data_IF_566378356102
#
_entry.id   IF_566378356102
#
_cell.length_a   1.000
_cell.length_b   1.000
_cell.length_c   1.000
_cell.angle_alpha   90.00
_cell.angle_beta   90.00
_cell.angle_gamma   90.00
#
_symmetry.space_group_name_H-M   'P 1'
#
loop_
_entity.id
_entity.type
_entity.pdbx_description
1 polymer ?
2 non-polymer ?
3 non-polymer ?
4 water ?
#
# COMPACT_ATOMS: atom_id res chain seq x y z
N UNK A 14 -6.94 6.92 -31.00
CA UNK A 14 -8.26 6.65 -30.45
C UNK A 14 -9.30 7.48 -31.23
N UNK A 15 -10.32 6.84 -31.77
CA UNK A 15 -11.18 7.46 -32.78
C UNK A 15 -12.16 8.45 -32.16
N UNK A 16 -12.57 9.44 -32.98
CA UNK A 16 -13.59 10.38 -32.57
C UNK A 16 -14.89 9.67 -32.19
N UNK A 17 -15.28 8.66 -32.96
CA UNK A 17 -16.53 7.95 -32.67
C UNK A 17 -16.46 7.29 -31.31
N UNK A 18 -15.30 6.74 -30.95
CA UNK A 18 -15.18 6.08 -29.66
C UNK A 18 -15.21 7.10 -28.53
N UNK A 19 -14.53 8.24 -28.70
CA UNK A 19 -14.55 9.28 -27.69
C UNK A 19 -15.97 9.79 -27.48
N UNK A 20 -16.73 9.96 -28.58
CA UNK A 20 -18.10 10.44 -28.38
C UNK A 20 -18.97 9.41 -27.69
N UNK A 21 -18.71 8.11 -27.92
CA UNK A 21 -19.43 7.07 -27.20
C UNK A 21 -19.12 7.13 -25.71
N UNK A 22 -17.86 7.40 -25.36
CA UNK A 22 -17.51 7.58 -23.95
C UNK A 22 -18.26 8.78 -23.37
N UNK A 23 -18.31 9.89 -24.12
CA UNK A 23 -19.00 11.07 -23.62
C UNK A 23 -20.50 10.84 -23.44
N UNK A 24 -21.09 9.98 -24.26
CA UNK A 24 -22.51 9.64 -24.10
C UNK A 24 -22.77 8.92 -22.79
N UNK A 25 -21.78 8.22 -22.25
CA UNK A 25 -21.98 7.53 -20.98
C UNK A 25 -21.81 8.47 -19.79
N UNK A 26 -20.69 9.20 -19.73
CA UNK A 26 -20.32 9.91 -18.52
C UNK A 26 -20.50 11.42 -18.62
N UNK A 27 -20.75 11.95 -19.81
CA UNK A 27 -20.86 13.39 -19.99
C UNK A 27 -19.59 14.00 -20.51
N UNK A 28 -19.71 15.02 -21.37
CA UNK A 28 -18.52 15.63 -21.98
C UNK A 28 -17.51 16.16 -20.99
N UNK A 29 -17.87 16.77 -19.86
CA UNK A 29 -16.84 17.24 -18.93
C UNK A 29 -16.00 16.11 -18.37
N UNK A 30 -16.49 14.88 -18.43
CA UNK A 30 -15.85 13.75 -17.76
C UNK A 30 -15.10 12.82 -18.71
N UNK A 31 -14.85 13.27 -19.94
CA UNK A 31 -13.94 12.58 -20.86
C UNK A 31 -12.95 13.62 -21.37
N UNK A 32 -11.65 13.31 -21.26
CA UNK A 32 -10.66 14.21 -21.85
C UNK A 32 -9.58 13.44 -22.58
N UNK A 33 -9.19 13.94 -23.75
CA UNK A 33 -8.01 13.48 -24.45
C UNK A 33 -6.88 14.51 -24.44
N UNK A 34 -6.98 15.51 -23.56
CA UNK A 34 -5.94 16.53 -23.47
C UNK A 34 -4.63 15.94 -22.97
N UNK A 35 -3.52 16.33 -23.61
CA UNK A 35 -2.22 15.75 -23.27
C UNK A 35 -1.86 15.94 -21.79
N UNK A 36 -2.07 17.14 -21.27
CA UNK A 36 -1.68 17.40 -19.88
C UNK A 36 -2.47 16.53 -18.92
N UNK A 37 -3.77 16.35 -19.17
CA UNK A 37 -4.62 15.52 -18.33
C UNK A 37 -4.18 14.05 -18.41
N UNK A 38 -3.90 13.58 -19.62
CA UNK A 38 -3.42 12.21 -19.77
C UNK A 38 -2.07 12.03 -19.10
N UNK A 39 -1.16 13.00 -19.25
CA UNK A 39 0.14 12.88 -18.62
C UNK A 39 0.01 12.81 -17.10
N UNK A 40 -0.91 13.59 -16.51
CA UNK A 40 -1.09 13.56 -15.07
C UNK A 40 -1.59 12.21 -14.58
N UNK A 41 -2.24 11.44 -15.44
CA UNK A 41 -2.77 10.13 -15.10
C UNK A 41 -1.93 9.00 -15.67
N UNK A 42 -0.72 9.29 -16.14
CA UNK A 42 0.12 8.27 -16.74
C UNK A 42 1.22 7.78 -15.84
N UNK A 43 1.22 8.18 -14.57
CA UNK A 43 2.30 7.86 -13.66
C UNK A 43 1.75 7.85 -12.25
N UNK A 44 2.52 7.27 -11.33
CA UNK A 44 2.16 7.32 -9.93
C UNK A 44 3.33 7.92 -9.18
N UNK A 45 3.54 7.52 -7.94
CA UNK A 45 4.65 8.08 -7.18
C UNK A 45 5.94 7.31 -7.41
N UNK A 46 5.92 6.26 -8.23
CA UNK A 46 7.09 5.46 -8.59
C UNK A 46 7.97 6.19 -9.59
N UNK A 47 9.19 5.69 -9.75
CA UNK A 47 10.10 6.20 -10.76
C UNK A 47 9.78 5.67 -12.14
N UNK A 48 8.77 4.80 -12.29
CA UNK A 48 8.42 4.25 -13.59
C UNK A 48 8.01 5.37 -14.55
N UNK A 49 8.49 5.27 -15.78
CA UNK A 49 8.32 6.33 -16.77
C UNK A 49 6.85 6.63 -17.02
N UNK A 50 6.52 7.92 -17.18
CA UNK A 50 5.15 8.29 -17.47
C UNK A 50 4.73 7.74 -18.83
N UNK A 51 3.59 7.06 -18.86
CA UNK A 51 3.05 6.46 -20.07
C UNK A 51 1.57 6.87 -20.11
N UNK A 52 1.26 7.96 -20.80
CA UNK A 52 -0.08 8.52 -20.73
C UNK A 52 -1.11 7.64 -21.40
N UNK A 53 -2.28 7.49 -20.79
CA UNK A 53 -3.41 6.85 -21.47
C UNK A 53 -3.81 7.70 -22.67
N UNK A 54 -4.62 7.11 -23.54
CA UNK A 54 -5.16 7.86 -24.67
C UNK A 54 -6.32 8.75 -24.27
N UNK A 55 -6.99 8.44 -23.16
CA UNK A 55 -8.08 9.26 -22.64
C UNK A 55 -8.19 9.03 -21.15
N UNK A 56 -8.73 10.01 -20.44
CA UNK A 56 -9.12 9.84 -19.04
C UNK A 56 -10.63 10.04 -18.93
N UNK A 57 -11.28 9.17 -18.17
CA UNK A 57 -12.73 9.15 -18.04
C UNK A 57 -13.07 9.09 -16.56
N UNK A 58 -14.05 9.89 -16.14
CA UNK A 58 -14.51 9.94 -14.76
C UNK A 58 -15.96 9.47 -14.70
N UNK A 59 -16.21 8.19 -14.47
CA UNK A 59 -17.60 7.74 -14.32
C UNK A 59 -18.22 8.26 -13.04
N UNK A 60 -19.53 8.45 -13.08
CA UNK A 60 -20.25 9.08 -11.98
C UNK A 60 -21.01 8.08 -11.12
N UNK A 61 -21.19 6.85 -11.58
CA UNK A 61 -21.87 5.83 -10.80
C UNK A 61 -21.49 4.47 -11.40
N UNK A 62 -21.90 3.40 -10.71
CA UNK A 62 -21.45 2.08 -11.13
C UNK A 62 -22.02 1.69 -12.49
N UNK A 63 -23.23 2.14 -12.81
CA UNK A 63 -23.76 1.83 -14.14
C UNK A 63 -22.87 2.44 -15.22
N UNK A 64 -22.34 3.65 -14.97
CA UNK A 64 -21.43 4.24 -15.94
C UNK A 64 -20.11 3.49 -16.00
N UNK A 65 -19.59 3.03 -14.86
CA UNK A 65 -18.37 2.23 -14.90
C UNK A 65 -18.58 1.01 -15.77
N UNK A 66 -19.70 0.31 -15.56
CA UNK A 66 -20.00 -0.88 -16.34
C UNK A 66 -20.08 -0.56 -17.82
N UNK A 67 -20.75 0.53 -18.19
CA UNK A 67 -20.89 0.86 -19.60
C UNK A 67 -19.55 1.27 -20.22
N UNK A 68 -18.72 2.01 -19.48
CA UNK A 68 -17.39 2.33 -20.00
C UNK A 68 -16.55 1.07 -20.18
N UNK A 69 -16.58 0.15 -19.21
CA UNK A 69 -15.80 -1.07 -19.34
C UNK A 69 -16.25 -1.87 -20.55
N UNK A 70 -17.56 -2.01 -20.72
CA UNK A 70 -18.09 -2.79 -21.84
C UNK A 70 -17.71 -2.15 -23.17
N UNK A 71 -17.76 -0.83 -23.25
CA UNK A 71 -17.37 -0.16 -24.49
C UNK A 71 -15.90 -0.40 -24.80
N UNK A 72 -15.02 -0.24 -23.81
CA UNK A 72 -13.59 -0.46 -24.02
C UNK A 72 -13.31 -1.91 -24.36
N UNK A 73 -13.86 -2.82 -23.57
CA UNK A 73 -13.53 -4.23 -23.70
C UNK A 73 -13.90 -4.75 -25.09
N UNK A 74 -15.12 -4.46 -25.52
CA UNK A 74 -15.60 -5.01 -26.79
C UNK A 74 -15.00 -4.32 -27.99
N UNK A 75 -14.27 -3.25 -27.78
CA UNK A 75 -13.74 -2.52 -28.90
C UNK A 75 -12.19 -2.63 -28.85
N UNK A 76 -11.66 -3.42 -27.92
CA UNK A 76 -10.23 -3.72 -27.93
C UNK A 76 -9.34 -2.67 -27.32
N UNK A 77 -9.87 -1.89 -26.40
CA UNK A 77 -9.20 -0.73 -25.82
C UNK A 77 -8.85 -1.08 -24.38
N UNK A 78 -7.57 -1.01 -23.99
CA UNK A 78 -7.20 -1.31 -22.60
C UNK A 78 -7.88 -0.38 -21.61
N UNK A 79 -8.07 -0.91 -20.40
CA UNK A 79 -8.69 -0.19 -19.28
C UNK A 79 -7.66 -0.10 -18.16
N UNK A 80 -7.45 1.11 -17.63
CA UNK A 80 -6.55 1.28 -16.49
C UNK A 80 -7.34 1.91 -15.34
N UNK A 81 -7.69 1.16 -14.31
CA UNK A 81 -8.32 1.78 -13.15
C UNK A 81 -7.36 2.71 -12.45
N UNK A 82 -7.89 3.84 -11.97
CA UNK A 82 -7.06 4.87 -11.37
C UNK A 82 -7.78 5.37 -10.12
N UNK A 83 -7.09 5.26 -8.96
CA UNK A 83 -7.65 5.76 -7.73
C UNK A 83 -7.10 7.13 -7.43
N UNK A 84 -6.21 7.20 -6.45
CA UNK A 84 -5.51 8.43 -6.12
C UNK A 84 -4.09 8.53 -6.68
N UNK A 85 -3.64 7.54 -7.43
CA UNK A 85 -2.34 7.63 -8.09
C UNK A 85 -1.17 7.67 -7.15
N UNK A 86 -1.31 7.11 -5.94
CA UNK A 86 -0.23 7.10 -4.97
C UNK A 86 0.54 5.78 -4.94
N UNK A 87 0.23 4.84 -5.85
CA UNK A 87 1.00 3.60 -5.88
C UNK A 87 2.46 3.82 -6.20
N UNK A 88 3.26 2.80 -5.93
CA UNK A 88 4.71 2.94 -6.13
C UNK A 88 5.29 1.86 -7.02
N UNK A 89 4.44 1.19 -7.82
CA UNK A 89 4.98 0.19 -8.75
C UNK A 89 4.49 0.38 -10.18
N UNK A 90 4.01 1.58 -10.54
CA UNK A 90 3.63 1.80 -11.92
C UNK A 90 2.33 1.18 -12.33
N UNK A 91 1.47 0.85 -11.36
CA UNK A 91 0.20 0.23 -11.69
C UNK A 91 -0.67 1.03 -12.65
N UNK A 92 -0.62 2.37 -12.57
CA UNK A 92 -1.47 3.18 -13.44
C UNK A 92 -0.80 3.58 -14.75
N UNK A 93 0.47 3.22 -14.96
CA UNK A 93 1.15 3.56 -16.22
C UNK A 93 0.47 2.86 -17.39
N UNK A 94 0.06 3.62 -18.40
CA UNK A 94 -0.69 3.02 -19.51
C UNK A 94 0.28 2.48 -20.56
N UNK A 95 0.89 1.34 -20.24
CA UNK A 95 1.97 0.83 -21.07
C UNK A 95 1.49 0.39 -22.45
N UNK A 96 0.19 0.14 -22.63
CA UNK A 96 -0.38 -0.17 -23.94
C UNK A 96 -1.44 0.86 -24.36
N UNK A 97 -1.36 2.07 -23.82
CA UNK A 97 -2.38 3.08 -24.05
C UNK A 97 -3.72 2.68 -23.45
N UNK A 98 -4.78 3.27 -24.00
CA UNK A 98 -6.12 2.92 -23.59
C UNK A 98 -6.81 4.01 -22.78
N UNK A 99 -7.83 3.59 -22.04
CA UNK A 99 -8.69 4.51 -21.29
C UNK A 99 -8.37 4.36 -19.80
N UNK A 100 -7.94 5.46 -19.19
CA UNK A 100 -7.74 5.51 -17.75
C UNK A 100 -9.07 5.89 -17.11
N UNK A 101 -9.55 5.07 -16.19
CA UNK A 101 -10.83 5.33 -15.53
C UNK A 101 -10.50 5.87 -14.14
N UNK A 102 -10.62 7.20 -13.98
CA UNK A 102 -10.46 7.82 -12.68
C UNK A 102 -11.75 7.64 -11.91
N UNK A 103 -11.69 6.92 -10.80
CA UNK A 103 -12.89 6.50 -10.10
C UNK A 103 -13.29 7.42 -8.97
N UNK A 104 -12.62 8.55 -8.78
CA UNK A 104 -12.75 9.26 -7.51
C UNK A 104 -13.94 10.19 -7.44
N UNK A 105 -14.72 10.34 -8.51
CA UNK A 105 -15.97 11.09 -8.38
C UNK A 105 -17.06 10.29 -7.69
N UNK A 106 -16.94 8.96 -7.63
CA UNK A 106 -17.81 8.16 -6.77
C UNK A 106 -17.17 8.15 -5.39
N UNK A 107 -17.65 9.04 -4.51
CA UNK A 107 -16.94 9.42 -3.30
C UNK A 107 -17.81 9.31 -2.05
N UNK A 108 -18.83 8.45 -2.09
CA UNK A 108 -19.82 8.36 -1.03
C UNK A 108 -19.53 7.22 -0.07
N UNK A 109 -19.78 7.47 1.21
CA UNK A 109 -19.86 6.46 2.24
C UNK A 109 -21.31 6.02 2.36
N UNK A 110 -21.54 4.73 2.37
CA UNK A 110 -22.88 4.20 2.57
C UNK A 110 -22.86 3.00 3.49
N UNK A 111 -24.07 2.57 3.87
CA UNK A 111 -24.29 1.36 4.63
C UNK A 111 -23.42 1.34 5.88
N UNK A 112 -23.31 2.49 6.53
CA UNK A 112 -22.59 2.52 7.80
C UNK A 112 -23.39 1.74 8.82
N UNK A 113 -22.80 0.68 9.34
CA UNK A 113 -23.45 -0.19 10.31
C UNK A 113 -22.59 -0.22 11.56
N UNK A 114 -22.77 0.77 12.44
CA UNK A 114 -21.91 0.84 13.61
C UNK A 114 -22.13 -0.37 14.52
N UNK A 115 -23.36 -0.89 14.59
CA UNK A 115 -23.63 -2.03 15.45
C UNK A 115 -23.01 -3.31 14.93
N UNK A 116 -22.70 -3.38 13.64
CA UNK A 116 -22.03 -4.53 13.05
C UNK A 116 -20.53 -4.31 12.84
N UNK A 117 -20.02 -3.10 13.11
CA UNK A 117 -18.62 -2.75 12.84
C UNK A 117 -18.30 -2.83 11.35
N UNK A 118 -19.16 -2.26 10.50
CA UNK A 118 -18.88 -2.32 9.06
C UNK A 118 -19.37 -1.07 8.33
N UNK A 119 -18.84 -0.86 7.12
CA UNK A 119 -19.17 0.31 6.32
C UNK A 119 -18.87 -0.02 4.87
N UNK A 120 -19.56 0.65 3.94
CA UNK A 120 -19.31 0.50 2.50
C UNK A 120 -18.83 1.84 1.96
N UNK A 121 -17.71 1.82 1.22
CA UNK A 121 -17.12 3.04 0.69
C UNK A 121 -16.90 2.92 -0.81
N UNK A 122 -17.10 4.03 -1.52
CA UNK A 122 -16.80 4.16 -2.94
C UNK A 122 -15.36 4.62 -3.14
N UNK A 123 -14.83 4.56 -4.38
CA UNK A 123 -13.38 4.78 -4.57
C UNK A 123 -12.85 6.15 -4.20
N UNK A 124 -13.69 7.18 -4.26
CA UNK A 124 -13.22 8.51 -3.87
C UNK A 124 -13.08 8.74 -2.38
N UNK A 125 -13.51 7.79 -1.55
CA UNK A 125 -13.35 7.90 -0.10
C UNK A 125 -11.94 7.50 0.30
N UNK A 126 -11.26 8.38 1.02
CA UNK A 126 -9.96 8.06 1.61
C UNK A 126 -10.12 7.65 3.07
N UNK A 127 -9.04 7.10 3.65
CA UNK A 127 -9.06 6.74 5.06
C UNK A 127 -9.33 7.97 5.92
N UNK A 128 -8.73 9.11 5.58
CA UNK A 128 -8.98 10.33 6.33
C UNK A 128 -10.45 10.73 6.26
N UNK A 129 -11.05 10.63 5.08
CA UNK A 129 -12.47 10.96 4.97
C UNK A 129 -13.33 10.01 5.80
N UNK A 130 -13.03 8.71 5.74
CA UNK A 130 -13.84 7.76 6.51
C UNK A 130 -13.72 8.03 8.00
N UNK A 131 -12.49 8.19 8.48
CA UNK A 131 -12.31 8.35 9.92
C UNK A 131 -12.85 9.68 10.41
N UNK A 132 -12.79 10.73 9.58
CA UNK A 132 -13.43 11.98 9.96
C UNK A 132 -14.93 11.82 10.05
N UNK A 133 -15.53 11.07 9.12
CA UNK A 133 -16.97 10.83 9.21
C UNK A 133 -17.32 9.94 10.39
N UNK A 134 -16.36 9.21 10.93
CA UNK A 134 -16.56 8.37 12.11
C UNK A 134 -16.17 9.05 13.41
N UNK A 135 -15.82 10.33 13.37
CA UNK A 135 -15.50 11.02 14.62
C UNK A 135 -16.71 10.97 15.54
N UNK A 136 -16.48 10.76 16.84
CA UNK A 136 -17.51 10.62 17.86
C UNK A 136 -18.28 9.31 17.80
N UNK A 137 -17.95 8.37 16.90
CA UNK A 137 -18.68 7.11 16.85
C UNK A 137 -18.09 6.02 17.73
N UNK A 138 -16.85 6.18 18.19
CA UNK A 138 -16.14 5.15 18.90
C UNK A 138 -15.53 4.09 18.00
N UNK A 139 -15.71 4.21 16.69
CA UNK A 139 -15.14 3.30 15.72
C UNK A 139 -14.15 4.04 14.84
N UNK A 140 -13.24 3.28 14.23
CA UNK A 140 -12.28 3.86 13.28
C UNK A 140 -11.83 2.78 12.33
N UNK A 141 -11.24 3.20 11.21
CA UNK A 141 -10.64 2.26 10.27
C UNK A 141 -9.13 2.31 10.38
N UNK A 142 -8.46 1.18 10.68
CA UNK A 142 -7.06 1.24 11.09
C UNK A 142 -6.00 1.18 9.99
N UNK A 143 -6.30 0.65 8.80
CA UNK A 143 -5.22 0.37 7.84
C UNK A 143 -4.72 1.69 7.24
N UNK A 144 -3.46 2.04 7.51
CA UNK A 144 -2.99 3.41 7.36
C UNK A 144 -1.71 3.56 6.53
N UNK A 145 -1.80 3.43 5.21
CA UNK A 145 -0.74 3.94 4.35
C UNK A 145 -0.48 5.41 4.64
N UNK A 146 0.77 5.84 4.46
CA UNK A 146 1.09 7.23 4.71
C UNK A 146 0.44 8.19 3.74
N UNK A 147 0.07 7.72 2.54
CA UNK A 147 -0.62 8.54 1.56
C UNK A 147 -2.11 8.65 1.86
N UNK A 148 -2.69 9.77 1.41
CA UNK A 148 -4.15 9.98 1.45
C UNK A 148 -4.80 9.21 0.29
N UNK A 149 -4.81 7.89 0.43
CA UNK A 149 -5.12 7.00 -0.68
C UNK A 149 -6.59 6.59 -0.71
N UNK A 150 -7.10 6.35 -1.91
CA UNK A 150 -8.40 5.71 -2.10
C UNK A 150 -8.46 4.38 -1.35
N UNK A 151 -9.54 4.17 -0.59
CA UNK A 151 -9.69 2.90 0.12
C UNK A 151 -9.92 1.75 -0.84
N UNK A 152 -10.58 2.00 -1.97
CA UNK A 152 -10.73 0.95 -2.97
C UNK A 152 -9.42 0.68 -3.67
N UNK A 153 -8.58 1.71 -3.85
CA UNK A 153 -7.23 1.47 -4.36
C UNK A 153 -6.42 0.66 -3.39
N UNK A 154 -6.62 0.89 -2.09
CA UNK A 154 -5.91 0.13 -1.08
C UNK A 154 -6.36 -1.34 -1.12
N UNK A 155 -7.65 -1.57 -1.34
CA UNK A 155 -8.10 -2.95 -1.55
C UNK A 155 -7.46 -3.55 -2.79
N UNK A 156 -7.37 -2.77 -3.85
CA UNK A 156 -6.78 -3.28 -5.09
C UNK A 156 -5.31 -3.65 -4.92
N UNK A 157 -4.55 -2.86 -4.16
CA UNK A 157 -3.13 -3.18 -4.02
C UNK A 157 -2.84 -4.15 -2.88
N UNK A 158 -3.82 -4.44 -2.03
CA UNK A 158 -3.54 -5.26 -0.85
C UNK A 158 -2.73 -4.52 0.19
N UNK A 159 -3.01 -3.23 0.38
CA UNK A 159 -2.20 -2.35 1.23
C UNK A 159 -2.16 -2.81 2.69
N UNK A 160 -1.13 -2.35 3.39
CA UNK A 160 -1.15 -2.45 4.85
C UNK A 160 -0.75 -1.09 5.41
N UNK A 161 -0.15 -1.06 6.60
CA UNK A 161 0.18 0.21 7.20
C UNK A 161 0.78 -0.01 8.58
N UNK A 162 1.04 1.10 9.30
CA UNK A 162 1.67 0.93 10.60
C UNK A 162 0.77 0.18 11.58
N UNK A 163 -0.54 0.32 11.45
CA UNK A 163 -1.45 -0.33 12.38
C UNK A 163 -1.68 -1.80 12.08
N UNK A 164 -1.17 -2.32 10.96
CA UNK A 164 -1.55 -3.68 10.55
C UNK A 164 -1.05 -4.73 11.52
N UNK A 165 0.09 -4.49 12.17
CA UNK A 165 0.63 -5.49 13.08
C UNK A 165 -0.39 -5.90 14.13
N UNK A 166 -1.25 -4.97 14.57
CA UNK A 166 -2.32 -5.29 15.52
C UNK A 166 -3.68 -5.46 14.87
N UNK A 167 -4.03 -4.63 13.89
CA UNK A 167 -5.39 -4.55 13.39
C UNK A 167 -5.57 -5.17 12.02
N UNK A 168 -4.52 -5.69 11.41
CA UNK A 168 -4.65 -6.40 10.15
C UNK A 168 -4.41 -5.52 8.94
N UNK A 169 -4.21 -6.19 7.81
CA UNK A 169 -4.00 -5.53 6.52
C UNK A 169 -5.34 -5.30 5.83
N UNK A 170 -5.31 -4.85 4.58
CA UNK A 170 -6.58 -4.71 3.88
C UNK A 170 -7.22 -6.08 3.70
N UNK A 171 -6.42 -7.10 3.41
CA UNK A 171 -6.97 -8.45 3.23
C UNK A 171 -7.71 -8.90 4.49
N UNK A 172 -7.19 -8.52 5.66
CA UNK A 172 -7.84 -8.89 6.92
C UNK A 172 -9.11 -8.12 7.15
N UNK A 173 -9.27 -6.95 6.53
CA UNK A 173 -10.36 -6.05 6.87
C UNK A 173 -11.33 -5.78 5.72
N UNK A 174 -11.18 -6.44 4.58
CA UNK A 174 -12.14 -6.32 3.48
C UNK A 174 -13.14 -7.47 3.58
N UNK A 175 -14.41 -7.11 3.77
CA UNK A 175 -15.49 -8.07 3.99
C UNK A 175 -16.17 -8.47 2.69
N UNK A 176 -16.20 -7.57 1.71
CA UNK A 176 -16.97 -7.74 0.49
C UNK A 176 -16.46 -6.69 -0.48
N UNK A 177 -16.59 -6.96 -1.77
CA UNK A 177 -16.21 -6.02 -2.81
C UNK A 177 -17.30 -5.98 -3.86
N UNK A 178 -17.54 -4.79 -4.40
CA UNK A 178 -18.33 -4.63 -5.62
C UNK A 178 -17.34 -4.43 -6.76
N UNK A 179 -17.41 -5.29 -7.78
CA UNK A 179 -16.41 -5.30 -8.85
C UNK A 179 -17.13 -5.26 -10.20
N UNK A 180 -16.75 -4.31 -11.04
CA UNK A 180 -17.13 -4.33 -12.44
C UNK A 180 -16.08 -5.17 -13.15
N UNK A 181 -16.50 -6.33 -13.66
CA UNK A 181 -15.57 -7.20 -14.38
C UNK A 181 -15.19 -6.57 -15.72
N UNK A 182 -14.11 -7.07 -16.35
CA UNK A 182 -13.61 -6.39 -17.56
C UNK A 182 -14.65 -6.17 -18.65
N UNK A 183 -15.58 -7.10 -18.86
CA UNK A 183 -16.59 -6.91 -19.90
C UNK A 183 -17.81 -6.13 -19.42
N UNK A 184 -17.80 -5.61 -18.19
CA UNK A 184 -18.90 -4.80 -17.68
C UNK A 184 -19.84 -5.49 -16.72
N UNK A 185 -19.75 -6.81 -16.56
CA UNK A 185 -20.65 -7.48 -15.62
C UNK A 185 -20.36 -7.02 -14.20
N UNK A 186 -21.41 -6.95 -13.38
CA UNK A 186 -21.28 -6.54 -12.00
C UNK A 186 -21.21 -7.76 -11.09
N UNK A 187 -20.16 -7.84 -10.26
CA UNK A 187 -19.96 -8.93 -9.30
C UNK A 187 -19.89 -8.36 -7.89
N UNK A 188 -20.74 -8.85 -6.99
CA UNK A 188 -20.55 -8.61 -5.55
C UNK A 188 -19.89 -9.87 -5.01
N UNK A 189 -18.62 -9.75 -4.62
CA UNK A 189 -17.81 -10.95 -4.45
C UNK A 189 -18.35 -11.88 -3.37
N UNK A 190 -18.93 -11.34 -2.30
CA UNK A 190 -19.54 -12.15 -1.25
C UNK A 190 -21.06 -12.13 -1.30
N UNK A 191 -21.62 -11.53 -2.33
CA UNK A 191 -23.08 -11.41 -2.47
C UNK A 191 -23.51 -9.97 -2.19
N UNK A 192 -24.50 -9.49 -2.95
CA UNK A 192 -24.89 -8.09 -2.81
C UNK A 192 -25.46 -7.81 -1.42
N UNK A 193 -24.87 -6.82 -0.77
CA UNK A 193 -25.34 -6.37 0.52
C UNK A 193 -24.89 -7.21 1.69
N UNK A 194 -24.06 -8.22 1.47
CA UNK A 194 -23.72 -9.14 2.55
C UNK A 194 -22.53 -8.64 3.36
N UNK A 195 -22.57 -8.93 4.65
CA UNK A 195 -21.47 -8.58 5.53
C UNK A 195 -21.58 -9.46 6.76
N UNK A 196 -20.46 -10.03 7.17
CA UNK A 196 -20.45 -11.02 8.25
C UNK A 196 -19.00 -11.23 8.68
N UNK A 197 -18.82 -11.92 9.82
CA UNK A 197 -17.47 -12.19 10.32
C UNK A 197 -16.75 -13.32 9.63
N UNK A 198 -17.46 -14.34 9.18
CA UNK A 198 -16.79 -15.48 8.58
C UNK A 198 -17.80 -16.20 7.71
N UNK A 199 -17.28 -16.92 6.74
CA UNK A 199 -18.09 -17.76 5.86
C UNK A 199 -17.26 -18.89 5.31
N UNK A 200 -17.94 -20.01 5.05
CA UNK A 200 -17.38 -21.13 4.30
C UNK A 200 -18.18 -21.35 3.02
N UNK A 201 -18.92 -20.36 2.57
CA UNK A 201 -19.89 -20.59 1.50
C UNK A 201 -19.21 -20.48 0.13
N UNK A 202 -18.92 -21.61 -0.48
CA UNK A 202 -18.35 -21.57 -1.82
C UNK A 202 -16.86 -21.27 -1.79
N UNK A 203 -16.36 -20.75 -2.91
CA UNK A 203 -14.97 -20.29 -2.98
C UNK A 203 -14.91 -18.81 -2.63
N UNK A 204 -13.84 -18.41 -1.97
CA UNK A 204 -13.79 -17.04 -1.45
C UNK A 204 -13.38 -16.10 -2.58
N UNK A 205 -14.35 -15.48 -3.22
CA UNK A 205 -14.03 -14.58 -4.32
C UNK A 205 -13.45 -13.26 -3.83
N UNK A 206 -13.80 -12.83 -2.62
CA UNK A 206 -13.32 -11.53 -2.16
C UNK A 206 -11.81 -11.48 -2.11
N UNK A 207 -11.20 -12.56 -1.59
CA UNK A 207 -9.75 -12.59 -1.47
C UNK A 207 -9.03 -12.60 -2.80
N UNK A 208 -9.68 -13.09 -3.86
CA UNK A 208 -9.06 -13.08 -5.18
C UNK A 208 -8.87 -11.67 -5.70
N UNK A 209 -9.83 -10.77 -5.41
CA UNK A 209 -9.74 -9.42 -5.94
C UNK A 209 -8.93 -8.46 -5.07
N UNK A 210 -8.80 -8.76 -3.78
CA UNK A 210 -7.86 -7.99 -2.96
C UNK A 210 -6.45 -8.26 -3.49
N UNK A 211 -5.70 -7.20 -3.74
CA UNK A 211 -4.35 -7.38 -4.26
C UNK A 211 -4.27 -7.72 -5.74
N UNK A 212 -5.34 -7.49 -6.49
CA UNK A 212 -5.34 -7.79 -7.93
C UNK A 212 -4.88 -6.61 -8.78
N UNK A 213 -4.76 -5.41 -8.20
CA UNK A 213 -4.10 -4.25 -8.80
C UNK A 213 -4.79 -3.79 -10.09
N UNK A 214 -6.09 -4.02 -10.21
CA UNK A 214 -6.80 -3.57 -11.39
C UNK A 214 -6.64 -4.46 -12.61
N UNK A 215 -6.07 -5.65 -12.45
CA UNK A 215 -5.90 -6.59 -13.55
C UNK A 215 -7.02 -7.61 -13.66
N UNK A 216 -7.96 -7.64 -12.71
CA UNK A 216 -9.06 -8.60 -12.73
C UNK A 216 -10.43 -7.94 -12.77
N UNK A 217 -10.49 -6.62 -12.64
CA UNK A 217 -11.76 -5.92 -12.60
C UNK A 217 -11.60 -4.62 -11.84
N UNK A 218 -12.68 -3.84 -11.82
CA UNK A 218 -12.69 -2.49 -11.26
C UNK A 218 -13.47 -2.52 -9.95
N UNK A 219 -12.82 -2.18 -8.84
CA UNK A 219 -13.49 -2.17 -7.55
C UNK A 219 -14.26 -0.87 -7.43
N UNK A 220 -15.60 -0.96 -7.38
CA UNK A 220 -16.44 0.23 -7.28
C UNK A 220 -17.04 0.43 -5.89
N UNK A 221 -16.95 -0.56 -5.00
CA UNK A 221 -17.12 -0.26 -3.59
C UNK A 221 -16.43 -1.36 -2.78
N UNK A 222 -16.09 -1.03 -1.55
CA UNK A 222 -15.45 -1.96 -0.64
C UNK A 222 -16.24 -1.94 0.66
N UNK A 223 -16.58 -3.13 1.18
CA UNK A 223 -17.16 -3.25 2.51
C UNK A 223 -16.03 -3.50 3.50
N UNK A 224 -15.88 -2.63 4.50
CA UNK A 224 -14.72 -2.62 5.38
C UNK A 224 -15.12 -2.95 6.80
N UNK A 225 -14.26 -3.71 7.48
CA UNK A 225 -14.37 -3.93 8.92
C UNK A 225 -13.90 -2.70 9.69
N UNK A 226 -14.75 -2.20 10.60
CA UNK A 226 -14.37 -1.13 11.51
C UNK A 226 -13.95 -1.73 12.86
N UNK A 227 -13.20 -0.94 13.62
CA UNK A 227 -12.61 -1.40 14.86
C UNK A 227 -12.95 -0.45 16.00
N UNK A 228 -13.05 -0.96 17.21
CA UNK A 228 -13.25 -0.06 18.36
C UNK A 228 -12.04 0.82 18.61
N UNK A 229 -12.31 2.08 18.94
CA UNK A 229 -11.24 2.98 19.34
C UNK A 229 -10.60 2.46 20.62
N UNK A 230 -9.27 2.55 20.76
CA UNK A 230 -8.63 2.06 21.98
C UNK A 230 -9.03 2.89 23.18
N UNK A 231 -9.10 2.22 24.33
CA UNK A 231 -9.44 2.89 25.59
C UNK A 231 -8.45 4.00 25.89
N UNK A 232 -7.16 3.70 25.73
CA UNK A 232 -6.10 4.68 25.95
C UNK A 232 -4.96 4.33 25.00
N UNK A 233 -4.12 5.32 24.75
CA UNK A 233 -3.03 5.20 23.77
C UNK A 233 -1.78 5.86 24.34
N UNK A 234 -0.63 5.23 24.13
CA UNK A 234 0.66 5.86 24.42
C UNK A 234 1.61 5.54 23.28
N UNK A 235 2.35 6.55 22.82
CA UNK A 235 3.38 6.39 21.80
C UNK A 235 4.74 6.70 22.40
N UNK A 236 5.78 6.12 21.79
CA UNK A 236 7.14 6.32 22.30
C UNK A 236 8.14 6.11 21.18
N UNK A 237 9.34 6.60 21.40
CA UNK A 237 10.45 6.29 20.51
C UNK A 237 11.61 5.75 21.33
N UNK A 238 12.42 4.92 20.69
CA UNK A 238 13.58 4.32 21.35
C UNK A 238 14.73 4.28 20.35
N UNK A 239 15.87 4.89 20.71
CA UNK A 239 17.04 4.93 19.85
C UNK A 239 18.01 3.81 20.22
N UNK A 240 18.71 3.29 19.22
CA UNK A 240 19.60 2.15 19.36
C UNK A 240 20.98 2.46 18.81
N UNK A 241 22.01 1.72 19.24
CA UNK A 241 23.34 1.96 18.66
C UNK A 241 23.52 1.36 17.27
N UNK A 242 22.65 0.42 16.88
CA UNK A 242 22.88 -0.27 15.63
C UNK A 242 21.55 -0.78 15.09
N UNK A 243 21.55 -1.06 13.79
CA UNK A 243 20.39 -1.73 13.19
C UNK A 243 20.15 -3.05 13.87
N UNK A 244 21.20 -3.80 14.16
CA UNK A 244 20.80 -5.10 14.66
C UNK A 244 20.27 -5.05 16.08
N UNK A 245 20.68 -4.05 16.89
CA UNK A 245 20.06 -3.91 18.21
C UNK A 245 18.58 -3.58 18.09
N UNK A 246 18.21 -2.70 17.15
CA UNK A 246 16.81 -2.33 16.97
C UNK A 246 15.99 -3.51 16.46
N UNK A 247 16.55 -4.28 15.52
CA UNK A 247 15.76 -5.35 14.92
C UNK A 247 15.72 -6.56 15.84
N UNK A 248 16.79 -6.83 16.60
CA UNK A 248 16.70 -7.89 17.60
C UNK A 248 15.63 -7.56 18.62
N UNK A 249 15.55 -6.29 19.03
CA UNK A 249 14.51 -5.87 19.95
C UNK A 249 13.14 -6.13 19.35
N UNK A 250 12.96 -5.79 18.07
CA UNK A 250 11.68 -5.98 17.41
C UNK A 250 11.27 -7.45 17.44
N UNK A 251 12.18 -8.33 17.05
CA UNK A 251 11.85 -9.76 17.03
C UNK A 251 11.50 -10.26 18.42
N UNK A 252 12.23 -9.79 19.44
CA UNK A 252 11.97 -10.28 20.78
C UNK A 252 10.64 -9.75 21.34
N UNK A 253 10.27 -8.51 20.99
CA UNK A 253 8.97 -7.98 21.36
C UNK A 253 7.86 -8.85 20.76
N UNK A 254 8.02 -9.20 19.48
CA UNK A 254 7.01 -10.04 18.83
C UNK A 254 6.97 -11.44 19.43
N UNK A 255 8.15 -12.00 19.74
CA UNK A 255 8.17 -13.36 20.30
C UNK A 255 7.66 -13.38 21.73
N UNK A 256 7.73 -12.27 22.44
CA UNK A 256 7.13 -12.13 23.75
C UNK A 256 5.64 -11.89 23.69
N UNK A 257 5.09 -11.71 22.48
CA UNK A 257 3.66 -11.52 22.25
C UNK A 257 3.13 -10.26 22.94
N UNK A 258 3.95 -9.22 22.97
CA UNK A 258 3.44 -7.91 23.38
C UNK A 258 2.52 -7.45 22.25
N UNK A 259 1.25 -7.16 22.52
CA UNK A 259 0.31 -6.80 21.45
C UNK A 259 0.43 -5.33 21.04
N UNK A 260 1.63 -4.94 20.61
CA UNK A 260 1.88 -3.57 20.20
C UNK A 260 0.91 -3.17 19.10
N UNK A 261 0.45 -1.92 19.15
CA UNK A 261 -0.39 -1.38 18.11
C UNK A 261 0.41 -0.95 16.88
N UNK A 262 1.63 -0.45 17.10
CA UNK A 262 2.51 0.02 16.04
C UNK A 262 3.94 -0.28 16.46
N UNK A 263 4.76 -0.75 15.51
CA UNK A 263 6.19 -0.88 15.77
C UNK A 263 6.90 -0.66 14.44
N UNK A 264 7.51 0.51 14.30
CA UNK A 264 8.08 0.96 13.04
C UNK A 264 9.57 1.21 13.22
N UNK A 265 10.35 0.77 12.24
CA UNK A 265 11.80 0.96 12.25
C UNK A 265 12.20 2.10 11.31
N UNK A 266 13.14 2.93 11.77
CA UNK A 266 13.79 3.93 10.92
C UNK A 266 15.29 3.77 11.11
N UNK A 267 16.07 3.63 10.03
CA UNK A 267 17.50 3.64 10.30
C UNK A 267 17.96 5.08 10.57
N UNK A 268 19.27 5.26 10.78
CA UNK A 268 19.75 6.60 11.09
C UNK A 268 19.53 7.58 9.94
N UNK A 269 19.72 7.12 8.69
CA UNK A 269 19.47 7.99 7.54
C UNK A 269 18.01 8.41 7.51
N UNK A 270 17.09 7.44 7.68
CA UNK A 270 15.67 7.76 7.68
C UNK A 270 15.33 8.72 8.80
N UNK A 271 15.90 8.50 9.98
CA UNK A 271 15.57 9.33 11.13
C UNK A 271 16.05 10.76 10.93
N UNK A 272 17.27 10.92 10.42
CA UNK A 272 17.73 12.25 10.04
C UNK A 272 16.79 12.89 9.01
N UNK A 273 16.41 12.13 7.97
CA UNK A 273 15.51 12.68 6.95
C UNK A 273 14.18 13.13 7.55
N UNK A 274 13.59 12.31 8.42
CA UNK A 274 12.32 12.66 9.03
C UNK A 274 12.46 13.87 9.95
N UNK A 275 13.57 13.96 10.70
CA UNK A 275 13.84 15.14 11.51
C UNK A 275 13.82 16.40 10.65
N UNK A 276 14.49 16.37 9.50
CA UNK A 276 14.60 17.56 8.66
C UNK A 276 13.29 17.91 8.01
N UNK A 277 12.36 16.98 7.90
CA UNK A 277 11.10 17.15 7.19
C UNK A 277 9.91 17.35 8.12
N UNK A 278 10.12 17.38 9.43
CA UNK A 278 9.00 17.36 10.37
C UNK A 278 9.24 18.18 11.62
N UNK A 279 10.46 18.66 11.81
CA UNK A 279 10.82 19.31 13.07
C UNK A 279 10.53 18.41 14.29
N UNK A 280 10.38 17.10 14.10
CA UNK A 280 10.88 16.18 15.11
C UNK A 280 12.35 16.48 15.31
N UNK A 281 12.91 16.06 16.44
CA UNK A 281 14.32 16.25 16.72
C UNK A 281 14.86 15.06 17.49
N UNK A 282 14.60 13.86 16.98
CA UNK A 282 15.07 12.66 17.65
C UNK A 282 16.56 12.47 17.43
N UNK A 283 17.23 11.78 18.35
CA UNK A 283 18.63 11.43 18.12
C UNK A 283 18.78 10.69 16.79
N UNK A 284 19.81 11.06 16.03
CA UNK A 284 20.04 10.43 14.73
C UNK A 284 20.71 9.08 14.99
N UNK A 285 19.92 8.02 14.88
CA UNK A 285 20.29 6.66 15.26
C UNK A 285 19.19 5.73 14.77
N UNK A 286 19.48 4.45 14.57
CA UNK A 286 18.40 3.49 14.30
C UNK A 286 17.39 3.55 15.42
N UNK A 287 16.10 3.66 15.06
CA UNK A 287 15.05 4.04 16.01
C UNK A 287 13.83 3.17 15.79
N UNK A 288 13.14 2.85 16.88
CA UNK A 288 11.79 2.29 16.79
C UNK A 288 10.79 3.35 17.22
N UNK A 289 9.72 3.50 16.42
CA UNK A 289 8.53 4.24 16.82
C UNK A 289 7.52 3.19 17.28
N UNK A 290 6.96 3.37 18.48
CA UNK A 290 6.08 2.39 19.08
C UNK A 290 4.76 3.03 19.48
N UNK A 291 3.68 2.25 19.41
CA UNK A 291 2.42 2.69 20.00
C UNK A 291 1.75 1.53 20.69
N UNK A 292 1.12 1.82 21.83
CA UNK A 292 0.47 0.83 22.66
C UNK A 292 -0.98 1.26 22.88
N UNK A 293 -1.87 0.27 22.81
CA UNK A 293 -3.30 0.49 23.01
C UNK A 293 -3.76 -0.40 24.15
N UNK A 294 -4.61 0.14 25.01
CA UNK A 294 -5.23 -0.65 26.05
C UNK A 294 -5.77 0.24 27.15
N UNK A 295 -6.13 -0.41 28.26
CA UNK A 295 -6.45 0.32 29.47
C UNK A 295 -5.18 0.75 30.18
N UNK A 296 -5.34 1.46 31.29
CA UNK A 296 -4.17 1.90 32.06
C UNK A 296 -3.38 0.70 32.58
N UNK A 297 -4.07 -0.35 33.01
CA UNK A 297 -3.37 -1.52 33.54
C UNK A 297 -2.64 -2.27 32.42
N UNK A 298 -3.28 -2.40 31.25
CA UNK A 298 -2.62 -3.12 30.15
C UNK A 298 -1.46 -2.29 29.59
N UNK A 299 -1.63 -0.97 29.53
CA UNK A 299 -0.56 -0.11 29.00
C UNK A 299 0.68 -0.16 29.88
N UNK A 300 0.50 -0.08 31.20
CA UNK A 300 1.63 -0.18 32.11
C UNK A 300 2.31 -1.54 31.98
N UNK A 301 1.52 -2.60 31.85
CA UNK A 301 2.07 -3.94 31.68
C UNK A 301 2.89 -4.02 30.39
N UNK A 302 2.34 -3.52 29.27
CA UNK A 302 3.03 -3.60 28.00
C UNK A 302 4.27 -2.71 27.99
N UNK A 303 4.18 -1.49 28.54
CA UNK A 303 5.30 -0.58 28.44
C UNK A 303 6.51 -1.10 29.18
N UNK A 304 6.27 -1.76 30.32
CA UNK A 304 7.41 -2.23 31.10
C UNK A 304 8.02 -3.48 30.51
N UNK A 305 7.20 -4.36 29.92
CA UNK A 305 7.76 -5.51 29.21
C UNK A 305 8.57 -5.07 28.00
N UNK A 306 8.07 -4.06 27.27
CA UNK A 306 8.76 -3.62 26.05
C UNK A 306 10.04 -2.86 26.38
N UNK A 307 9.98 -2.00 27.41
CA UNK A 307 11.19 -1.30 27.86
C UNK A 307 12.26 -2.29 28.31
N UNK A 308 11.86 -3.36 29.00
CA UNK A 308 12.84 -4.34 29.43
C UNK A 308 13.54 -4.99 28.25
N UNK A 309 12.79 -5.26 27.17
CA UNK A 309 13.37 -5.91 26.02
C UNK A 309 14.28 -4.96 25.25
N UNK A 310 13.83 -3.72 25.03
CA UNK A 310 14.70 -2.78 24.33
C UNK A 310 15.95 -2.48 25.14
N UNK A 311 15.82 -2.36 26.47
CA UNK A 311 17.00 -2.14 27.32
C UNK A 311 18.02 -3.26 27.18
N UNK A 312 17.54 -4.51 27.16
CA UNK A 312 18.42 -5.66 27.03
C UNK A 312 19.27 -5.60 25.77
N UNK A 313 18.79 -4.92 24.73
CA UNK A 313 19.51 -4.87 23.46
C UNK A 313 20.19 -3.54 23.22
N UNK A 314 20.31 -2.69 24.24
CA UNK A 314 21.01 -1.43 24.11
C UNK A 314 20.15 -0.24 23.76
N UNK A 315 18.84 -0.37 23.81
CA UNK A 315 17.99 0.77 23.53
C UNK A 315 18.17 1.86 24.56
N UNK A 316 18.03 3.10 24.10
CA UNK A 316 17.97 4.23 25.02
C UNK A 316 16.68 4.14 25.84
N UNK A 317 16.58 5.00 26.85
CA UNK A 317 15.30 5.14 27.51
C UNK A 317 14.26 5.64 26.50
N UNK A 318 13.01 5.23 26.72
CA UNK A 318 11.91 5.68 25.89
C UNK A 318 11.77 7.19 25.94
N UNK A 319 11.46 7.79 24.79
CA UNK A 319 11.05 9.18 24.68
C UNK A 319 9.56 9.20 24.38
N UNK A 320 8.78 9.80 25.27
CA UNK A 320 7.33 9.64 25.31
C UNK A 320 6.62 10.66 24.43
N UNK A 321 5.48 10.23 23.89
CA UNK A 321 4.62 11.11 23.10
C UNK A 321 3.16 10.96 23.55
N UNK A 324 -1.35 14.31 22.91
CA UNK A 324 -2.10 14.01 21.70
C UNK A 324 -1.43 14.65 20.48
N UNK A 325 -1.07 15.93 20.62
CA UNK A 325 -0.45 16.62 19.49
C UNK A 325 0.93 16.07 19.19
N UNK A 326 1.64 15.53 20.19
CA UNK A 326 2.98 15.03 19.92
C UNK A 326 2.94 13.63 19.29
N UNK A 327 1.99 12.78 19.67
CA UNK A 327 1.89 11.52 18.93
C UNK A 327 1.42 11.77 17.51
N UNK A 328 0.58 12.79 17.29
CA UNK A 328 0.17 13.12 15.94
C UNK A 328 1.34 13.58 15.10
N UNK A 329 2.26 14.36 15.69
CA UNK A 329 3.44 14.77 14.93
C UNK A 329 4.36 13.59 14.65
N UNK A 330 4.46 12.66 15.61
CA UNK A 330 5.29 11.48 15.43
C UNK A 330 4.84 10.67 14.22
N UNK A 331 3.56 10.33 14.18
CA UNK A 331 3.07 9.49 13.10
C UNK A 331 2.90 10.26 11.80
N UNK A 332 2.71 11.59 11.87
CA UNK A 332 2.73 12.36 10.62
C UNK A 332 4.12 12.33 9.99
N UNK A 333 5.16 12.46 10.81
CA UNK A 333 6.52 12.34 10.29
C UNK A 333 6.76 10.97 9.69
N UNK A 334 6.31 9.91 10.37
CA UNK A 334 6.50 8.57 9.84
C UNK A 334 5.73 8.39 8.54
N UNK A 335 4.47 8.83 8.51
CA UNK A 335 3.68 8.68 7.30
C UNK A 335 4.27 9.42 6.12
N UNK A 336 5.06 10.46 6.38
CA UNK A 336 5.63 11.24 5.29
C UNK A 336 7.09 10.85 5.01
N UNK A 337 7.53 9.70 5.53
CA UNK A 337 8.92 9.27 5.33
C UNK A 337 9.32 9.21 3.87
N UNK A 338 8.42 8.77 3.00
CA UNK A 338 8.71 8.74 1.57
C UNK A 338 9.13 10.11 1.07
N UNK A 339 8.37 11.15 1.44
CA UNK A 339 8.70 12.49 0.99
C UNK A 339 9.91 13.04 1.72
N UNK A 340 10.11 12.66 2.99
CA UNK A 340 11.32 13.06 3.69
C UNK A 340 12.56 12.53 2.99
N UNK A 341 12.54 11.27 2.56
CA UNK A 341 13.67 10.71 1.83
C UNK A 341 13.87 11.41 0.50
N UNK A 342 12.77 11.67 -0.22
CA UNK A 342 12.89 12.37 -1.51
C UNK A 342 13.47 13.76 -1.34
N UNK A 343 13.20 14.41 -0.20
CA UNK A 343 13.67 15.77 0.02
C UNK A 343 15.17 15.83 0.32
N UNK A 344 15.81 14.69 0.59
CA UNK A 344 17.26 14.67 0.79
C UNK A 344 17.96 15.22 -0.44
N UNK A 345 17.77 14.58 -1.58
CA UNK A 345 18.23 15.09 -2.87
C UNK A 345 17.02 15.64 -3.62
N UNK A 346 16.81 16.95 -3.63
CA UNK A 346 15.64 17.50 -4.34
C UNK A 346 15.70 17.18 -5.83
N UNK A 347 14.53 17.17 -6.45
CA UNK A 347 14.41 16.82 -7.85
C UNK A 347 14.53 15.34 -8.15
N UNK A 348 14.78 14.52 -7.14
CA UNK A 348 14.97 13.10 -7.38
C UNK A 348 13.63 12.37 -7.43
N UNK A 349 13.64 11.21 -8.04
CA UNK A 349 12.61 10.21 -7.88
C UNK A 349 13.17 9.12 -7.00
N UNK A 350 12.40 8.05 -6.77
CA UNK A 350 12.92 6.99 -5.93
C UNK A 350 12.24 5.67 -6.28
N UNK A 351 12.96 4.58 -6.04
CA UNK A 351 12.35 3.26 -6.02
C UNK A 351 12.33 2.75 -4.59
N UNK A 352 11.31 1.98 -4.25
CA UNK A 352 11.21 1.42 -2.90
C UNK A 352 11.11 -0.08 -3.01
N UNK A 353 11.91 -0.79 -2.22
CA UNK A 353 11.71 -2.21 -2.02
C UNK A 353 10.68 -2.42 -0.93
N UNK A 354 10.27 -3.68 -0.73
CA UNK A 354 9.14 -3.96 0.12
C UNK A 354 9.10 -5.41 0.58
N UNK A 355 10.27 -6.02 0.81
CA UNK A 355 10.28 -7.45 1.12
C UNK A 355 9.66 -7.72 2.48
N UNK A 356 9.19 -8.95 2.66
CA UNK A 356 8.67 -9.42 3.94
C UNK A 356 9.17 -10.84 4.16
N UNK A 357 9.80 -11.09 5.30
CA UNK A 357 10.46 -12.37 5.56
C UNK A 357 9.94 -12.94 6.87
N UNK A 358 10.11 -14.25 7.10
CA UNK A 358 9.85 -14.80 8.44
C UNK A 358 10.58 -13.97 9.48
N UNK A 359 9.91 -13.67 10.61
CA UNK A 359 10.47 -12.66 11.49
C UNK A 359 11.84 -13.07 12.03
N UNK A 360 12.10 -14.36 12.22
CA UNK A 360 13.40 -14.73 12.78
C UNK A 360 14.54 -14.44 11.81
N UNK A 361 14.25 -14.23 10.51
CA UNK A 361 15.27 -13.87 9.54
C UNK A 361 15.35 -12.38 9.30
N UNK A 362 14.49 -11.59 9.94
CA UNK A 362 14.51 -10.15 9.72
C UNK A 362 15.83 -9.51 10.16
N UNK A 363 16.44 -9.89 11.30
CA UNK A 363 17.73 -9.28 11.63
C UNK A 363 18.78 -9.50 10.57
N UNK A 364 18.86 -10.72 10.03
CA UNK A 364 19.86 -10.99 9.00
C UNK A 364 19.69 -10.07 7.82
N UNK A 365 18.46 -9.98 7.29
CA UNK A 365 18.30 -9.27 6.03
C UNK A 365 18.34 -7.76 6.23
N UNK A 366 17.84 -7.22 7.35
CA UNK A 366 17.96 -5.77 7.55
C UNK A 366 19.40 -5.34 7.77
N UNK A 367 20.15 -6.08 8.57
CA UNK A 367 21.56 -5.73 8.75
C UNK A 367 22.30 -5.84 7.43
N UNK A 368 22.05 -6.91 6.66
CA UNK A 368 22.70 -7.05 5.35
C UNK A 368 22.34 -5.90 4.43
N UNK A 369 21.07 -5.48 4.43
CA UNK A 369 20.68 -4.35 3.59
C UNK A 369 21.44 -3.09 3.97
N UNK A 370 21.54 -2.81 5.28
CA UNK A 370 22.28 -1.64 5.74
C UNK A 370 23.74 -1.72 5.28
N UNK A 371 24.34 -2.89 5.44
CA UNK A 371 25.74 -3.06 5.03
C UNK A 371 25.90 -2.88 3.53
N UNK A 372 24.95 -3.38 2.75
CA UNK A 372 25.05 -3.27 1.30
C UNK A 372 24.83 -1.84 0.83
N UNK A 373 23.87 -1.12 1.45
CA UNK A 373 23.69 0.29 1.13
C UNK A 373 25.00 1.04 1.35
N UNK A 374 25.64 0.78 2.48
CA UNK A 374 26.81 1.57 2.80
C UNK A 374 27.97 1.17 1.89
N UNK A 375 28.04 -0.11 1.54
CA UNK A 375 29.13 -0.53 0.68
C UNK A 375 28.92 -0.05 -0.73
N UNK A 376 27.68 0.20 -1.15
CA UNK A 376 27.33 0.67 -2.48
C UNK A 376 27.62 2.17 -2.65
N UNK A 377 27.80 2.58 -3.91
CA UNK A 377 27.79 4.01 -4.18
C UNK A 377 26.41 4.63 -4.04
N UNK A 378 25.36 3.81 -3.96
CA UNK A 378 24.01 4.32 -3.85
C UNK A 378 23.73 4.90 -2.47
N UNK A 379 22.75 5.80 -2.44
CA UNK A 379 22.14 6.35 -1.23
C UNK A 379 20.83 5.62 -0.98
N UNK A 380 20.50 5.41 0.30
CA UNK A 380 19.23 4.81 0.65
C UNK A 380 18.84 5.11 2.07
N UNK A 381 17.52 5.12 2.31
CA UNK A 381 16.96 5.20 3.65
C UNK A 381 16.16 3.93 3.90
N UNK A 382 16.17 3.46 5.14
CA UNK A 382 15.45 2.23 5.50
C UNK A 382 14.34 2.57 6.49
N UNK A 383 13.14 2.06 6.24
CA UNK A 383 11.98 2.33 7.10
C UNK A 383 11.06 1.12 6.98
N UNK A 384 10.35 0.78 8.03
CA UNK A 384 9.52 -0.40 7.80
C UNK A 384 8.56 -0.81 8.88
N UNK A 385 7.50 -1.48 8.42
CA UNK A 385 6.54 -2.20 9.22
C UNK A 385 7.16 -3.49 9.74
N UNK A 386 8.16 -3.37 10.61
CA UNK A 386 8.94 -4.53 11.00
C UNK A 386 8.15 -5.47 11.91
N UNK A 387 7.05 -5.01 12.52
CA UNK A 387 6.19 -5.91 13.25
C UNK A 387 5.62 -7.00 12.38
N UNK A 388 5.57 -6.75 11.06
CA UNK A 388 5.13 -7.74 10.10
C UNK A 388 6.28 -8.51 9.46
N UNK A 389 7.52 -8.25 9.87
CA UNK A 389 8.68 -8.78 9.15
C UNK A 389 8.92 -8.12 7.81
N UNK A 390 8.47 -6.88 7.67
CA UNK A 390 8.42 -6.14 6.42
C UNK A 390 9.23 -4.85 6.57
N UNK A 391 9.92 -4.45 5.50
CA UNK A 391 10.58 -3.14 5.50
C UNK A 391 10.79 -2.67 4.07
N UNK A 392 11.08 -1.37 3.95
CA UNK A 392 11.34 -0.74 2.66
C UNK A 392 12.72 -0.11 2.68
N UNK A 393 13.44 -0.28 1.56
CA UNK A 393 14.60 0.53 1.21
C UNK A 393 14.15 1.56 0.19
N UNK A 394 14.31 2.83 0.54
CA UNK A 394 13.96 3.94 -0.34
C UNK A 394 15.25 4.39 -1.03
N UNK A 395 15.32 4.19 -2.35
CA UNK A 395 16.55 4.34 -3.12
C UNK A 395 16.38 5.49 -4.09
N UNK A 396 17.05 6.60 -3.81
CA UNK A 396 16.85 7.82 -4.56
C UNK A 396 17.48 7.67 -5.94
N UNK A 397 16.92 8.39 -6.92
CA UNK A 397 17.31 8.24 -8.31
C UNK A 397 17.39 9.61 -8.97
N UNK A 398 18.48 9.85 -9.71
CA UNK A 398 18.52 10.92 -10.70
C UNK A 398 17.75 10.45 -11.93
N UNK A 399 16.62 11.07 -12.26
CA UNK A 399 15.83 10.60 -13.40
C UNK A 399 16.57 10.65 -14.73
N UNK A 400 17.68 11.38 -14.81
CA UNK A 400 18.45 11.49 -16.05
C UNK A 400 19.73 10.66 -16.04
N UNK A 401 19.95 9.85 -15.00
CA UNK A 401 21.17 9.05 -14.87
C UNK A 401 20.80 7.59 -15.10
N UNK A 402 21.05 7.11 -16.32
CA UNK A 402 20.67 5.73 -16.66
C UNK A 402 21.56 4.71 -15.95
N UNK A 403 22.82 5.05 -15.70
CA UNK A 403 23.70 4.14 -14.98
C UNK A 403 23.25 3.96 -13.53
N UNK A 404 22.91 5.07 -12.87
CA UNK A 404 22.39 4.98 -11.50
C UNK A 404 21.08 4.20 -11.46
N UNK A 405 20.25 4.37 -12.49
CA UNK A 405 18.95 3.72 -12.47
C UNK A 405 19.09 2.20 -12.51
N UNK A 406 19.99 1.68 -13.33
CA UNK A 406 20.09 0.23 -13.37
C UNK A 406 20.92 -0.32 -12.21
N UNK A 407 21.74 0.50 -11.57
CA UNK A 407 22.36 0.06 -10.33
C UNK A 407 21.33 -0.03 -9.20
N UNK A 408 20.44 0.96 -9.11
CA UNK A 408 19.33 0.91 -8.15
C UNK A 408 18.45 -0.30 -8.42
N UNK A 409 18.14 -0.55 -9.69
CA UNK A 409 17.25 -1.64 -9.98
C UNK A 409 17.92 -2.97 -9.68
N UNK A 410 19.24 -3.08 -9.94
CA UNK A 410 19.96 -4.28 -9.58
C UNK A 410 19.99 -4.48 -8.06
N UNK A 411 20.19 -3.41 -7.30
CA UNK A 411 20.17 -3.52 -5.85
C UNK A 411 18.81 -4.02 -5.37
N UNK A 412 17.74 -3.46 -5.92
CA UNK A 412 16.39 -3.86 -5.51
C UNK A 412 16.12 -5.32 -5.85
N UNK A 413 16.56 -5.75 -7.04
CA UNK A 413 16.33 -7.14 -7.42
C UNK A 413 17.12 -8.11 -6.55
N UNK A 414 18.36 -7.75 -6.21
CA UNK A 414 19.15 -8.62 -5.35
C UNK A 414 18.57 -8.69 -3.94
N UNK A 415 18.08 -7.57 -3.41
CA UNK A 415 17.42 -7.61 -2.11
C UNK A 415 16.18 -8.48 -2.17
N UNK A 416 15.38 -8.35 -3.23
CA UNK A 416 14.23 -9.21 -3.37
C UNK A 416 14.59 -10.68 -3.43
N UNK A 417 15.66 -11.01 -4.18
CA UNK A 417 16.06 -12.41 -4.25
C UNK A 417 16.58 -12.93 -2.92
N UNK A 418 17.25 -12.08 -2.13
CA UNK A 418 17.67 -12.49 -0.80
C UNK A 418 16.46 -12.81 0.07
N UNK A 419 15.42 -11.98 -0.02
CA UNK A 419 14.21 -12.26 0.75
C UNK A 419 13.60 -13.58 0.31
N UNK A 420 13.60 -13.86 -0.98
CA UNK A 420 13.05 -15.13 -1.45
C UNK A 420 13.88 -16.30 -0.93
N UNK A 421 15.20 -16.14 -0.86
CA UNK A 421 16.06 -17.21 -0.35
C UNK A 421 15.77 -17.51 1.11
N UNK A 422 15.26 -16.53 1.85
CA UNK A 422 14.95 -16.67 3.26
C UNK A 422 13.52 -17.14 3.50
N UNK A 423 12.80 -17.57 2.46
CA UNK A 423 11.45 -18.05 2.63
C UNK A 423 10.38 -16.98 2.62
N UNK A 424 10.73 -15.75 2.24
CA UNK A 424 9.82 -14.63 2.31
C UNK A 424 9.16 -14.31 0.97
N UNK A 425 8.66 -13.09 0.89
CA UNK A 425 7.96 -12.60 -0.30
C UNK A 425 8.60 -11.31 -0.79
N UNK A 426 8.50 -11.05 -2.10
CA UNK A 426 9.14 -9.86 -2.66
C UNK A 426 8.36 -8.59 -2.36
N UNK A 427 7.11 -8.70 -1.91
CA UNK A 427 6.34 -7.51 -1.54
C UNK A 427 5.38 -7.83 -0.42
N UNK A 428 5.49 -7.07 0.68
CA UNK A 428 4.54 -7.25 1.77
C UNK A 428 3.25 -6.47 1.59
N UNK A 429 3.27 -5.38 0.80
CA UNK A 429 2.08 -4.52 0.70
C UNK A 429 1.97 -3.70 -0.58
N UNK A 430 3.08 -3.29 -1.19
CA UNK A 430 2.98 -2.35 -2.30
C UNK A 430 2.42 -3.00 -3.55
N UNK A 431 2.69 -4.29 -3.74
CA UNK A 431 2.29 -4.99 -4.95
C UNK A 431 3.40 -5.12 -5.96
N UNK A 432 3.01 -5.62 -7.14
CA UNK A 432 3.93 -6.02 -8.20
C UNK A 432 4.04 -4.98 -9.28
N UNK A 433 2.90 -4.48 -9.75
CA UNK A 433 2.83 -3.56 -10.87
C UNK A 433 3.76 -3.93 -12.02
N UNK A 434 4.62 -2.98 -12.37
CA UNK A 434 5.63 -3.20 -13.41
C UNK A 434 6.96 -3.68 -12.85
N UNK A 435 7.25 -3.40 -11.59
CA UNK A 435 8.61 -3.55 -11.11
C UNK A 435 9.03 -4.90 -10.58
N UNK A 436 8.07 -5.71 -10.14
CA UNK A 436 8.41 -6.98 -9.47
C UNK A 436 7.92 -8.20 -10.21
N UNK A 437 7.70 -8.08 -11.53
CA UNK A 437 7.07 -9.18 -12.26
C UNK A 437 8.00 -10.38 -12.35
N UNK A 438 9.30 -10.14 -12.52
CA UNK A 438 10.22 -11.27 -12.58
C UNK A 438 10.40 -11.90 -11.20
N UNK A 439 10.45 -11.07 -10.15
CA UNK A 439 10.52 -11.62 -8.79
C UNK A 439 9.32 -12.48 -8.46
N UNK A 440 8.12 -12.08 -8.91
CA UNK A 440 6.94 -12.92 -8.66
C UNK A 440 7.09 -14.29 -9.30
N UNK A 441 7.61 -14.34 -10.54
CA UNK A 441 7.81 -15.63 -11.19
C UNK A 441 8.74 -16.52 -10.37
N UNK A 442 9.81 -15.94 -9.81
CA UNK A 442 10.72 -16.72 -8.99
C UNK A 442 10.06 -17.14 -7.69
N UNK A 443 9.18 -16.29 -7.15
CA UNK A 443 8.59 -16.54 -5.84
C UNK A 443 7.64 -17.74 -5.86
N UNK A 444 6.78 -17.86 -6.88
CA UNK A 444 5.76 -18.89 -6.88
C UNK A 444 6.01 -20.00 -7.88
N UNK A 445 6.98 -19.85 -8.79
CA UNK A 445 7.34 -20.93 -9.68
C UNK A 445 6.35 -21.15 -10.79
N UNK A 446 6.63 -22.12 -11.65
CA UNK A 446 5.84 -22.27 -12.89
C UNK A 446 4.39 -22.66 -12.68
N UNK A 447 4.09 -23.49 -11.68
CA UNK A 447 2.69 -23.87 -11.51
C UNK A 447 1.93 -22.71 -10.88
N UNK A 448 2.56 -21.98 -9.97
CA UNK A 448 1.94 -20.78 -9.42
C UNK A 448 1.67 -19.74 -10.48
N UNK A 449 2.64 -19.50 -11.38
CA UNK A 449 2.45 -18.51 -12.43
C UNK A 449 1.33 -18.94 -13.35
N UNK A 450 1.35 -20.20 -13.80
CA UNK A 450 0.30 -20.62 -14.72
C UNK A 450 -1.07 -20.52 -14.07
N UNK A 451 -1.16 -20.86 -12.77
CA UNK A 451 -2.46 -20.80 -12.10
C UNK A 451 -2.95 -19.36 -12.02
N UNK A 452 -2.07 -18.43 -11.64
CA UNK A 452 -2.42 -17.01 -11.69
C UNK A 452 -2.86 -16.57 -13.08
N UNK A 453 -2.15 -17.04 -14.12
CA UNK A 453 -2.51 -16.69 -15.48
C UNK A 453 -3.89 -17.21 -15.84
N UNK A 454 -4.20 -18.42 -15.37
CA UNK A 454 -5.50 -19.00 -15.66
C UNK A 454 -6.61 -18.17 -15.04
N UNK A 455 -6.39 -17.65 -13.83
CA UNK A 455 -7.37 -16.79 -13.18
C UNK A 455 -7.54 -15.49 -13.94
N UNK A 456 -6.42 -14.86 -14.31
CA UNK A 456 -6.46 -13.66 -15.14
C UNK A 456 -7.22 -13.89 -16.43
N UNK A 457 -6.97 -15.01 -17.10
CA UNK A 457 -7.60 -15.22 -18.39
C UNK A 457 -9.09 -15.52 -18.26
N UNK A 458 -9.53 -16.15 -17.18
CA UNK A 458 -10.97 -16.43 -17.15
C UNK A 458 -11.76 -15.16 -16.87
N UNK A 459 -11.19 -14.23 -16.10
CA UNK A 459 -11.89 -12.97 -15.81
C UNK A 459 -11.66 -11.94 -16.91
N UNK A 460 -10.53 -11.99 -17.60
CA UNK A 460 -10.15 -11.00 -18.63
C UNK A 460 -9.66 -11.73 -19.88
N UNK A 461 -10.56 -12.40 -20.60
CA UNK A 461 -10.10 -13.19 -21.76
C UNK A 461 -9.33 -12.37 -22.78
N UNK A 462 -9.75 -11.13 -23.05
CA UNK A 462 -9.07 -10.35 -24.07
C UNK A 462 -7.80 -9.68 -23.57
N UNK A 463 -7.50 -9.77 -22.27
CA UNK A 463 -6.28 -9.20 -21.74
C UNK A 463 -6.24 -7.70 -21.73
N UNK A 464 -7.39 -7.06 -21.62
CA UNK A 464 -7.51 -5.61 -21.70
C UNK A 464 -7.58 -4.93 -20.34
N UNK A 465 -7.61 -5.70 -19.25
CA UNK A 465 -7.80 -5.15 -17.91
C UNK A 465 -6.42 -4.85 -17.35
N UNK A 466 -5.99 -3.57 -17.44
CA UNK A 466 -4.67 -3.11 -17.02
C UNK A 466 -3.55 -4.03 -17.51
N UNK A 467 -3.36 -4.14 -18.81
CA UNK A 467 -2.36 -5.08 -19.34
C UNK A 467 -0.93 -4.68 -18.97
N UNK A 468 -0.08 -5.70 -18.88
CA UNK A 468 1.32 -5.49 -18.61
C UNK A 468 1.69 -5.40 -17.15
N UNK A 469 0.74 -5.63 -16.25
CA UNK A 469 0.99 -5.51 -14.82
C UNK A 469 0.82 -6.87 -14.16
N UNK A 470 1.62 -7.09 -13.11
CA UNK A 470 1.58 -8.25 -12.22
C UNK A 470 2.15 -9.48 -12.92
N UNK A 471 1.51 -9.92 -14.00
CA UNK A 471 1.98 -11.07 -14.75
C UNK A 471 2.63 -10.63 -16.06
#
# INVERSE_FOLDING_TARGET
WSHPQFEKGSQGGLSQDFVEALKAVVGSPHVSTASAVREQHGHDESMHRCQPPDAVVWPQNVDQVSRVASLCYNQGVPIIPFGTGTGVEGGVCAVQGGVCINLTHMDQITELNTEDFSVVVEPGVTRKALNTHLRDSGLWFPVDPGADASLCGMAATGASGTNAVRYGTMRDNVINLEVVLPDGRLLHTAGRGRHYRKSAAGYNLTGLFVGSEGTLGIITSTTLRLHPAPEATVAATCAFPSVQAAVDSTVQILQAAVPVARIEFLDDVMMDACNRHSKLNCPVAPTLFLEFHGSQQTLAEQLQRTEAITQDNGGSHFSWAKEAEKRNELWAARHNAWYAALALSPGSKAYSTDVCVPISRLPEILVETKEEIKASKLTGAIVGHVGDGNFACILLVDPDDAEEQRRVKAFAENLGRRALALGGTCTGEHGIGLGKRQLLQEEVGPVGVETMRQLKNTLDPRGLMNPGKVL
#
